data_IF_462373111982
#
_entry.id   IF_462373111982
#
_cell.length_a   1.000
_cell.length_b   1.000
_cell.length_c   1.000
_cell.angle_alpha   90.00
_cell.angle_beta   90.00
_cell.angle_gamma   90.00
#
_symmetry.space_group_name_H-M   'P 1'
#
loop_
_entity.id
_entity.type
_entity.pdbx_description
1 polymer ?
#
# COMPACT_ATOMS: atom_id res chain seq x y z
N UNK A 1 7.36 -40.48 20.04
CA UNK A 1 5.52 -40.33 19.56
C UNK A 1 4.96 -39.51 19.85
N UNK A 2 4.77 -38.81 21.04
CA UNK A 2 3.81 -37.86 20.94
C UNK A 2 4.39 -36.23 20.91
N UNK A 3 5.88 -36.20 20.63
CA UNK A 3 6.46 -35.15 20.29
C UNK A 3 6.19 -34.95 18.41
N UNK A 4 6.14 -35.81 18.03
CA UNK A 4 6.43 -35.89 16.40
C UNK A 4 4.74 -35.52 16.37
N UNK A 5 3.65 -35.80 16.69
CA UNK A 5 2.56 -35.32 16.66
C UNK A 5 2.32 -33.86 16.98
N UNK A 6 2.93 -33.63 17.68
CA UNK A 6 2.81 -32.24 18.07
C UNK A 6 3.54 -31.28 17.51
N UNK A 7 4.11 -31.54 16.61
CA UNK A 7 5.24 -30.69 15.95
C UNK A 7 5.10 -30.82 14.70
N UNK A 8 4.22 -31.41 14.37
CA UNK A 8 3.61 -31.78 12.88
C UNK A 8 2.22 -30.90 13.23
N UNK A 9 1.12 -31.01 14.12
CA UNK A 9 0.10 -30.03 14.35
C UNK A 9 0.52 -28.81 14.21
N UNK A 10 1.27 -28.25 15.00
CA UNK A 10 1.57 -26.77 15.13
C UNK A 10 2.71 -26.23 13.98
N UNK A 11 3.56 -26.78 13.20
CA UNK A 11 3.40 -26.46 11.75
C UNK A 11 2.36 -26.24 11.03
N UNK A 12 1.47 -27.31 10.76
CA UNK A 12 0.04 -27.12 10.15
C UNK A 12 -1.14 -25.80 10.57
N UNK A 13 -1.01 -25.75 11.80
CA UNK A 13 -1.52 -24.71 12.76
C UNK A 13 -1.13 -23.25 11.88
N UNK A 14 0.25 -22.91 11.90
CA UNK A 14 1.05 -21.72 11.61
C UNK A 14 0.77 -21.77 10.14
N UNK A 15 0.66 -22.66 9.11
CA UNK A 15 0.45 -22.96 7.90
C UNK A 15 -0.89 -22.37 7.70
N UNK A 16 -1.69 -22.63 8.75
CA UNK A 16 -3.34 -22.15 8.51
C UNK A 16 -3.51 -20.97 8.84
N UNK A 17 -2.73 -20.15 9.97
CA UNK A 17 -2.75 -18.73 10.51
C UNK A 17 -1.88 -17.84 8.75
N UNK A 18 -0.98 -18.72 8.05
CA UNK A 18 -0.66 -17.68 7.02
C UNK A 18 -1.34 -17.69 6.01
N UNK A 19 -2.01 -18.73 5.54
CA UNK A 19 -3.06 -18.71 4.61
C UNK A 19 -4.09 -17.88 4.60
N UNK A 20 -5.17 -18.06 6.31
CA UNK A 20 -6.04 -16.73 6.68
C UNK A 20 -5.32 -15.42 6.64
N UNK A 21 -3.85 -15.34 7.09
CA UNK A 21 -3.12 -13.75 7.18
C UNK A 21 -3.45 -13.43 5.65
N UNK A 22 -2.92 -14.12 4.31
CA UNK A 22 -3.37 -13.22 2.80
C UNK A 22 -4.29 -13.20 2.62
N UNK A 23 -5.32 -14.08 3.00
CA UNK A 23 -6.66 -13.81 2.64
C UNK A 23 -7.22 -12.74 3.28
N UNK A 24 -7.02 -12.48 4.30
CA UNK A 24 -7.19 -11.22 5.72
C UNK A 24 -6.48 -9.92 4.61
N UNK A 25 -5.39 -10.07 4.24
CA UNK A 25 -4.77 -9.13 3.37
C UNK A 25 -5.46 -8.75 2.08
N UNK A 26 -5.73 -9.62 0.99
CA UNK A 26 -6.34 -9.25 -0.31
C UNK A 26 -7.72 -8.33 -0.02
N UNK A 27 -8.72 -8.68 1.24
CA UNK A 27 -9.54 -8.04 1.52
C UNK A 27 -9.08 -6.72 2.09
N UNK A 28 -8.27 -6.29 2.58
CA UNK A 28 -7.98 -5.07 3.13
C UNK A 28 -7.57 -4.50 2.07
N UNK A 29 -6.77 -5.10 0.98
CA UNK A 29 -6.57 -4.22 0.01
C UNK A 29 -7.65 -3.56 -1.16
N UNK A 30 -8.87 -4.51 -0.96
CA UNK A 30 -9.62 -3.99 -1.60
C UNK A 30 -10.59 -3.01 -1.16
N UNK A 31 -10.71 -2.76 0.20
CA UNK A 31 -11.64 -1.94 1.03
C UNK A 31 -10.49 -0.55 0.92
N UNK A 32 -8.85 -0.91 1.05
CA UNK A 32 -7.72 0.10 0.90
C UNK A 32 -7.57 0.62 -0.63
N UNK A 33 -8.33 0.08 -1.22
CA UNK A 33 -8.47 0.62 -2.86
C UNK A 33 -9.23 1.94 -2.85
N UNK A 34 -10.74 1.30 -2.21
CA UNK A 34 -11.95 2.06 -2.44
C UNK A 34 -11.65 3.43 -1.50
N UNK A 35 -11.19 3.31 -0.56
CA UNK A 35 -11.04 4.43 0.27
C UNK A 35 -9.65 5.23 0.03
N UNK A 36 -8.39 4.66 -0.22
CA UNK A 36 -6.88 5.39 -0.78
C UNK A 36 -6.94 5.95 -1.33
N UNK A 37 -7.58 5.39 -2.67
CA UNK A 37 -7.92 5.87 -4.47
C UNK A 37 -8.18 7.70 -4.00
N UNK A 38 -9.81 7.45 -3.15
CA UNK A 38 -9.91 9.08 -2.96
C UNK A 38 -9.35 9.83 -2.10
N UNK A 39 -8.95 9.39 -0.86
CA UNK A 39 -8.00 10.30 -0.15
C UNK A 39 -6.58 10.85 -0.91
N UNK A 40 -5.80 9.69 -1.46
CA UNK A 40 -4.58 10.19 -2.50
C UNK A 40 -5.50 11.13 -3.56
N UNK A 41 -6.07 10.56 -4.24
CA UNK A 41 -6.89 12.02 -5.37
C UNK A 41 -7.10 13.33 -4.55
N UNK A 42 -7.54 13.23 -3.51
CA UNK A 42 -7.72 14.71 -2.29
C UNK A 42 -6.71 15.45 -2.52
N UNK A 43 -6.04 14.47 -1.73
CA UNK A 43 -4.40 14.70 -0.78
C UNK A 43 -3.84 15.38 -1.91
N UNK A 44 -3.07 14.81 -2.92
CA UNK A 44 -2.39 14.96 -4.20
C UNK A 44 -2.93 16.03 -5.13
N UNK A 45 -3.72 15.91 -5.05
CA UNK A 45 -4.79 17.36 -5.93
C UNK A 45 -4.79 18.33 -5.52
N UNK A 46 -4.92 18.60 -3.89
CA UNK A 46 -4.80 20.38 -3.17
C UNK A 46 -2.99 20.80 -3.25
N UNK A 47 -2.44 19.24 -2.46
CA UNK A 47 -0.46 19.52 -2.28
C UNK A 47 -0.04 19.74 -3.72
N UNK A 48 -0.10 18.77 -4.94
CA UNK A 48 0.84 18.90 -5.80
C UNK A 48 -0.02 20.25 -6.61
N UNK A 49 -1.70 20.94 -6.74
CA UNK A 49 -1.61 22.07 -7.06
C UNK A 49 -0.54 23.44 -6.52
N UNK A 50 -0.43 23.23 -5.62
CA UNK A 50 0.58 24.44 -5.12
C UNK A 50 1.55 23.88 -4.99
N UNK A 51 2.03 22.51 -5.12
CA UNK A 51 3.39 22.30 -5.34
C UNK A 51 4.30 22.29 -7.07
N UNK A 52 3.44 21.88 -7.94
CA UNK A 52 3.33 22.37 -9.46
C UNK A 52 3.05 23.68 -9.58
N UNK A 53 2.47 24.34 -9.14
CA UNK A 53 2.54 26.04 -9.03
C UNK A 53 3.68 26.70 -8.55
N UNK A 54 4.22 26.00 -7.75
CA UNK A 54 5.76 26.81 -6.76
C UNK A 54 6.86 26.32 -7.84
N UNK A 55 6.78 24.58 -8.32
CA UNK A 55 7.42 24.35 -9.10
C UNK A 55 7.88 24.80 -10.60
N UNK A 56 6.12 25.69 -10.92
CA UNK A 56 6.48 26.04 -12.42
C UNK A 56 7.01 27.55 -12.07
N UNK A 57 6.50 28.15 -10.78
CA UNK A 57 6.85 29.37 -10.81
C UNK A 57 8.61 29.28 -10.69
N UNK A 58 9.52 28.55 -10.04
CA UNK A 58 10.67 28.41 -9.57
C UNK A 58 11.43 27.89 -10.89
N UNK A 59 11.07 27.39 -11.69
CA UNK A 59 11.84 26.78 -12.91
C UNK A 59 11.15 27.52 -13.84
N UNK A 60 9.96 28.16 -14.62
CA UNK A 60 10.08 29.06 -15.06
C UNK A 60 9.68 28.18 -16.59
N UNK A 61 9.09 28.60 -18.09
CA UNK A 61 8.42 27.88 -19.35
C UNK A 61 10.21 27.75 -19.74
N UNK A 62 10.87 27.04 -19.91
CA UNK A 62 12.73 26.31 -20.38
C UNK A 62 13.17 25.54 -19.86
N UNK A 63 13.80 24.77 -20.61
CA UNK A 63 14.41 23.33 -20.58
C UNK A 63 14.50 23.07 -18.93
N UNK A 64 15.01 23.59 -17.65
CA UNK A 64 15.06 23.30 -16.50
C UNK A 64 13.97 22.56 -16.12
N UNK A 65 12.34 22.61 -16.83
CA UNK A 65 11.32 21.61 -16.59
C UNK A 65 11.18 20.42 -16.89
N UNK A 66 12.53 19.96 -17.95
CA UNK A 66 12.02 18.83 -18.68
C UNK A 66 13.86 17.73 -18.28
N UNK A 67 14.75 18.90 -17.67
CA UNK A 67 15.74 18.06 -17.85
C UNK A 67 16.19 18.34 -16.16
#
# INVERSE_FOLDING_TARGET
DLSDTSSVRSDDSYLQALLEWEENLDQLRSIFGMVLMPLLGRYLGRKWSFWAFDRYQKLGLGKAFLL
#
